data_IF_505507022065
#
_entry.id   IF_505507022065
#
_cell.length_a   1.000
_cell.length_b   1.000
_cell.length_c   1.000
_cell.angle_alpha   90.00
_cell.angle_beta   90.00
_cell.angle_gamma   90.00
#
_symmetry.space_group_name_H-M   'P 1'
#
loop_
_entity.id
_entity.type
_entity.pdbx_description
1 polymer ?
#
# COMPACT_ATOMS: atom_id res chain seq x y z
N UNK A 1 23.20 15.55 -13.46
CA UNK A 1 23.08 14.15 -13.41
C UNK A 1 21.53 13.81 -13.07
N UNK A 2 20.57 12.65 -13.40
CA UNK A 2 20.07 12.00 -12.77
C UNK A 2 20.13 11.21 -11.92
N UNK A 3 18.94 11.77 -11.02
CA UNK A 3 18.81 11.41 -9.22
C UNK A 3 17.34 10.86 -9.50
N UNK A 4 17.37 9.86 -7.71
CA UNK A 4 15.62 9.20 -7.85
C UNK A 4 15.37 7.67 -8.54
N UNK A 5 14.34 7.59 -8.99
CA UNK A 5 14.08 6.44 -9.43
C UNK A 5 14.37 6.45 -11.18
N UNK A 6 14.42 7.61 -11.71
CA UNK A 6 15.25 7.54 -13.08
C UNK A 6 16.28 7.06 -13.16
N UNK A 7 17.16 7.86 -12.18
CA UNK A 7 18.79 7.49 -12.04
C UNK A 7 19.08 5.62 -12.30
N UNK A 8 17.80 5.25 -11.38
CA UNK A 8 17.83 3.51 -11.10
C UNK A 8 17.73 3.17 -12.69
N UNK A 9 16.34 3.69 -13.63
CA UNK A 9 15.59 2.83 -14.19
C UNK A 9 16.95 2.50 -15.37
N UNK A 10 17.87 3.72 -15.46
CA UNK A 10 18.77 3.53 -16.26
C UNK A 10 20.22 2.83 -15.85
N UNK A 11 20.25 2.71 -15.04
CA UNK A 11 21.20 1.77 -14.32
C UNK A 11 21.33 0.60 -14.35
N UNK A 12 20.51 -0.21 -14.29
CA UNK A 12 19.81 -1.44 -14.50
C UNK A 12 18.83 -1.76 -15.42
N UNK A 13 18.66 -1.11 -16.74
CA UNK A 13 18.04 -1.02 -17.57
C UNK A 13 16.55 -1.30 -17.55
N UNK A 14 15.96 -0.83 -16.77
CA UNK A 14 14.60 -0.89 -16.34
C UNK A 14 13.71 -0.54 -17.40
N UNK A 15 13.07 -1.20 -18.38
CA UNK A 15 11.85 -0.82 -19.30
C UNK A 15 10.62 -0.89 -18.54
N UNK A 16 9.87 -0.05 -18.99
CA UNK A 16 9.02 0.25 -18.27
C UNK A 16 7.21 0.32 -19.45
N UNK A 17 5.96 -0.28 -19.32
CA UNK A 17 5.42 -0.08 -19.67
C UNK A 17 4.62 1.26 -19.84
N UNK A 18 4.60 2.17 -18.53
CA UNK A 18 4.38 3.17 -18.61
C UNK A 18 5.26 4.21 -18.40
N UNK A 19 6.27 5.24 -18.79
CA UNK A 19 7.16 5.97 -18.23
C UNK A 19 7.00 6.48 -17.00
N UNK A 20 8.56 6.73 -16.41
CA UNK A 20 8.17 7.12 -14.87
C UNK A 20 7.42 8.90 -15.35
N UNK A 21 6.27 9.45 -14.69
CA UNK A 21 6.20 10.66 -14.62
C UNK A 21 6.87 11.35 -14.43
N UNK A 22 7.49 11.18 -13.27
CA UNK A 22 8.77 12.43 -12.49
C UNK A 22 9.96 11.47 -12.77
N UNK A 23 11.15 12.69 -13.47
CA UNK A 23 12.51 12.74 -13.64
C UNK A 23 13.23 13.93 -12.99
N UNK A 24 14.29 13.67 -11.89
CA UNK A 24 14.42 14.24 -11.33
C UNK A 24 16.33 14.24 -11.87
N UNK A 25 17.31 15.76 -11.14
CA UNK A 25 18.29 16.12 -11.77
C UNK A 25 19.22 16.85 -10.76
N UNK A 26 20.08 16.73 -10.80
CA UNK A 26 21.15 17.46 -9.80
C UNK A 26 21.41 19.04 -10.50
N UNK A 27 20.40 19.78 -10.42
CA UNK A 27 20.45 21.32 -11.12
C UNK A 27 21.65 22.44 -9.58
N UNK A 28 21.30 23.78 -10.79
CA UNK A 28 22.05 25.36 -9.63
C UNK A 28 21.31 25.23 -8.95
N UNK A 29 19.69 25.39 -9.78
CA UNK A 29 18.84 26.00 -8.59
C UNK A 29 17.58 25.42 -8.21
N UNK A 30 16.89 24.98 -7.53
CA UNK A 30 15.83 23.96 -7.19
C UNK A 30 14.13 24.59 -8.05
N UNK A 31 13.76 23.47 -9.25
CA UNK A 31 12.71 23.77 -10.20
C UNK A 31 11.93 23.42 -10.42
N UNK A 32 10.73 23.10 -10.22
CA UNK A 32 10.08 22.02 -10.83
C UNK A 32 8.92 22.70 -12.04
N UNK A 33 9.25 21.87 -13.11
CA UNK A 33 8.29 22.21 -14.61
C UNK A 33 7.35 21.13 -14.37
N UNK A 34 6.01 21.15 -14.82
CA UNK A 34 4.87 20.08 -15.45
C UNK A 34 4.31 20.84 -16.77
N UNK A 35 4.92 19.80 -17.75
CA UNK A 35 4.12 19.39 -19.02
C UNK A 35 3.94 18.24 -19.94
N UNK A 36 2.93 18.25 -19.98
CA UNK A 36 2.02 17.28 -20.81
C UNK A 36 1.52 15.69 -19.61
N UNK A 37 1.74 16.29 -18.66
CA UNK A 37 1.72 15.14 -17.79
C UNK A 37 2.80 14.39 -16.99
N UNK A 38 4.02 15.14 -17.50
CA UNK A 38 5.49 14.88 -17.05
C UNK A 38 5.87 15.77 -16.17
N UNK A 39 6.30 15.57 -15.20
CA UNK A 39 7.25 16.26 -14.31
C UNK A 39 8.97 16.27 -14.23
N UNK A 40 9.53 17.57 -14.78
CA UNK A 40 10.87 17.85 -14.78
C UNK A 40 11.35 18.44 -12.82
N UNK A 41 12.23 17.87 -12.26
CA UNK A 41 12.74 18.65 -11.08
C UNK A 41 14.31 18.95 -11.10
N UNK A 42 14.25 19.69 -10.95
CA UNK A 42 16.02 19.97 -10.40
C UNK A 42 16.07 20.39 -8.75
N UNK A 43 17.14 19.70 -8.25
CA UNK A 43 17.45 19.81 -6.91
C UNK A 43 19.15 20.79 -7.12
N UNK A 44 19.39 21.37 -6.27
CA UNK A 44 20.45 22.00 -5.61
C UNK A 44 21.70 20.88 -5.72
N UNK A 45 22.88 21.30 -5.61
CA UNK A 45 23.66 20.37 -5.12
C UNK A 45 23.74 19.73 -4.08
N UNK A 46 22.88 19.95 -2.72
CA UNK A 46 23.23 19.50 -1.63
C UNK A 46 21.82 18.90 -1.51
N UNK A 47 21.47 18.73 -2.72
CA UNK A 47 20.12 16.97 -2.45
C UNK A 47 20.50 16.23 -3.09
N UNK A 48 22.06 16.28 -3.34
CA UNK A 48 22.46 14.90 -4.30
C UNK A 48 22.29 13.62 -3.62
N UNK A 49 22.25 12.36 -3.68
CA UNK A 49 22.14 11.69 -3.07
C UNK A 49 23.50 10.56 -3.01
N UNK A 50 23.92 9.47 -2.49
CA UNK A 50 24.73 8.94 -2.61
C UNK A 50 24.62 7.74 -4.02
N UNK A 51 25.77 7.43 -4.75
CA UNK A 51 25.20 7.47 -5.82
C UNK A 51 25.59 5.76 -6.31
N UNK A 52 24.29 5.17 -5.18
CA UNK A 52 24.52 3.72 -4.81
C UNK A 52 23.00 3.25 -4.95
N UNK A 53 22.40 2.39 -4.93
CA UNK A 53 20.99 1.89 -4.90
C UNK A 53 20.10 2.52 -3.78
N UNK A 54 20.72 2.36 -2.42
CA UNK A 54 19.96 3.03 -1.61
C UNK A 54 19.89 4.38 -1.74
N UNK A 55 20.58 5.40 -1.78
CA UNK A 55 20.76 6.55 -1.86
C UNK A 55 19.84 7.29 -3.02
N UNK A 56 19.30 6.79 -4.13
CA UNK A 56 18.96 7.07 -5.15
C UNK A 56 17.38 6.26 -4.67
N UNK A 57 17.41 5.38 -4.58
CA UNK A 57 15.53 4.77 -3.83
C UNK A 57 15.03 5.22 -2.78
N UNK A 58 16.01 5.99 -1.39
CA UNK A 58 15.85 6.77 -0.66
C UNK A 58 15.14 8.03 -1.13
N UNK A 59 16.16 9.11 -1.71
CA UNK A 59 15.77 9.89 -2.76
C UNK A 59 14.37 9.81 -3.26
N UNK A 60 14.26 9.10 -4.21
CA UNK A 60 12.89 8.58 -5.01
C UNK A 60 11.89 8.66 -3.95
N UNK A 61 11.69 8.23 -3.02
CA UNK A 61 10.96 7.45 -1.67
C UNK A 61 10.49 8.96 -0.98
N UNK A 62 11.30 10.31 -1.35
CA UNK A 62 11.23 11.22 -0.57
C UNK A 62 10.97 12.67 -1.06
N UNK A 63 10.86 12.38 -2.25
CA UNK A 63 11.10 13.59 -3.41
C UNK A 63 10.36 13.03 -4.54
N UNK A 64 9.82 11.96 -4.74
CA UNK A 64 9.31 11.75 -6.16
C UNK A 64 8.15 10.93 -5.93
N UNK A 65 7.71 10.30 -7.46
CA UNK A 65 6.14 9.76 -6.82
C UNK A 65 6.57 8.47 -6.62
N UNK A 66 5.69 7.48 -6.54
CA UNK A 66 5.87 6.08 -6.10
C UNK A 66 5.43 5.53 -7.79
N UNK A 67 5.90 4.39 -8.20
CA UNK A 67 5.79 4.07 -9.42
C UNK A 67 6.05 2.36 -9.13
N UNK A 68 4.41 1.61 -8.60
CA UNK A 68 4.92 0.21 -8.36
C UNK A 68 5.28 -0.96 -9.26
N UNK A 69 5.15 -0.55 -10.31
CA UNK A 69 5.23 -1.47 -11.75
C UNK A 69 7.15 -1.10 -12.04
N UNK A 70 7.26 0.01 -11.63
CA UNK A 70 8.93 0.43 -11.84
C UNK A 70 9.75 -0.42 -10.80
N UNK A 71 9.18 -0.53 -9.17
CA UNK A 71 9.59 -1.07 -8.34
C UNK A 71 9.59 -2.48 -8.64
N UNK A 72 8.16 -3.21 -8.95
CA UNK A 72 8.27 -4.75 -9.18
C UNK A 72 9.55 -5.24 -9.98
N UNK A 73 9.34 -4.32 -11.41
CA UNK A 73 10.49 -5.00 -12.37
C UNK A 73 12.55 -4.20 -12.32
N UNK A 74 12.27 -3.60 -11.04
CA UNK A 74 13.73 -3.50 -10.61
C UNK A 74 14.07 -4.53 -9.83
N UNK A 75 13.15 -4.87 -8.65
CA UNK A 75 13.59 -6.12 -7.49
C UNK A 75 13.10 -7.07 -8.60
N UNK A 76 12.50 -7.10 -9.61
CA UNK A 76 13.65 -8.90 -10.60
C UNK A 76 13.96 -8.59 -11.23
N UNK A 77 14.82 -7.35 -11.14
CA UNK A 77 16.33 -7.45 -12.19
C UNK A 77 17.10 -7.35 -11.05
N UNK A 78 17.27 -6.64 -9.89
CA UNK A 78 18.53 -6.82 -9.09
C UNK A 78 18.47 -7.42 -7.59
N UNK A 79 17.23 -8.71 -8.05
CA UNK A 79 17.52 -9.44 -6.72
C UNK A 79 17.02 -8.56 -5.06
N UNK A 80 17.62 -9.66 -4.42
CA UNK A 80 17.11 -9.58 -2.88
C UNK A 80 18.58 -8.75 -2.26
N UNK A 81 19.51 -9.31 -2.81
CA UNK A 81 21.17 -8.77 -2.17
C UNK A 81 21.20 -6.96 -1.81
N UNK A 82 21.03 -6.66 -2.88
CA UNK A 82 21.61 -5.34 -2.48
C UNK A 82 20.04 -4.46 -1.26
N UNK A 83 18.93 -4.88 -0.94
CA UNK A 83 17.87 -4.64 -0.18
C UNK A 83 18.16 -5.16 1.08
N UNK A 84 18.92 -6.47 1.15
CA UNK A 84 19.48 -7.16 2.30
C UNK A 84 20.57 -6.17 2.84
N UNK A 85 21.27 -6.32 2.27
CA UNK A 85 22.94 -5.20 2.52
C UNK A 85 22.23 -3.84 2.88
N UNK A 86 21.16 -3.20 2.16
CA UNK A 86 20.71 -1.88 2.80
C UNK A 86 20.03 -2.19 4.02
N UNK A 87 18.92 -2.67 4.69
CA UNK A 87 18.54 -3.11 5.60
C UNK A 87 18.99 -3.83 6.75
N UNK A 88 20.40 -4.33 6.20
CA UNK A 88 21.19 -4.65 7.57
C UNK A 88 21.97 -3.47 7.89
N UNK A 89 22.38 -2.65 6.86
CA UNK A 89 23.34 -0.99 7.72
C UNK A 89 22.16 -0.53 8.27
N UNK A 90 21.38 -0.38 8.20
CA UNK A 90 19.90 0.56 8.68
C UNK A 90 18.49 0.42 8.87
N UNK A 91 18.75 -0.91 9.91
CA UNK A 91 17.45 -1.60 10.13
C UNK A 91 16.30 -0.84 11.01
N UNK A 92 16.73 0.20 11.55
CA UNK A 92 15.42 1.09 12.11
C UNK A 92 15.34 2.11 10.40
N UNK A 93 16.23 2.34 9.69
CA UNK A 93 15.95 3.61 8.86
C UNK A 93 14.32 3.62 8.15
N UNK A 94 13.46 4.23 8.22
CA UNK A 94 12.32 4.38 7.32
C UNK A 94 12.35 3.91 5.59
N UNK A 95 13.45 4.66 5.09
CA UNK A 95 14.07 4.37 3.78
C UNK A 95 14.24 3.00 3.73
N UNK A 96 15.05 2.76 4.11
CA UNK A 96 15.34 0.81 3.97
C UNK A 96 14.18 -0.08 4.44
N UNK A 97 13.05 0.26 5.35
CA UNK A 97 12.24 -0.52 6.26
C UNK A 97 10.82 -0.40 4.85
N UNK A 98 10.84 0.70 4.24
CA UNK A 98 9.49 0.92 3.19
C UNK A 98 10.13 -0.15 2.08
N UNK A 99 11.35 0.17 1.26
CA UNK A 99 11.69 -0.87 0.39
C UNK A 99 11.57 -2.65 0.38
N UNK A 100 12.47 -2.68 1.74
CA UNK A 100 12.22 -4.02 2.45
C UNK A 100 10.57 -4.64 2.45
N UNK A 101 9.98 -3.93 3.04
CA UNK A 101 8.52 -4.30 2.98
C UNK A 101 7.59 -3.90 1.41
N UNK A 102 8.13 -3.26 0.52
CA UNK A 102 7.15 -3.50 -1.03
C UNK A 102 8.10 -4.43 -1.85
N UNK A 103 9.42 -4.97 -1.11
CA UNK A 103 9.68 -6.37 -2.11
C UNK A 103 8.79 -7.34 -2.11
N UNK A 104 8.99 -7.48 -0.27
CA UNK A 104 8.56 -8.73 -0.17
C UNK A 104 6.84 -8.64 -0.49
N UNK A 105 6.54 -7.55 -0.48
CA UNK A 105 4.79 -7.64 -0.61
C UNK A 105 4.68 -7.68 -2.59
N UNK A 106 5.61 -6.95 -3.29
CA UNK A 106 5.42 -7.21 -4.53
C UNK A 106 6.16 -8.75 -5.45
N UNK A 107 7.00 -9.17 -4.47
CA UNK A 107 7.73 -10.60 -4.80
C UNK A 107 6.79 -11.85 -4.68
N UNK A 108 6.16 -11.38 -3.18
CA UNK A 108 6.31 -12.60 -2.39
C UNK A 108 7.20 -13.36 -1.94
N UNK A 109 8.70 -13.03 -2.05
CA UNK A 109 9.87 -13.67 -1.38
C UNK A 109 9.97 -12.91 -0.09
N UNK A 110 10.74 -13.54 0.67
CA UNK A 110 11.17 -13.14 2.13
C UNK A 110 12.42 -12.92 2.28
N UNK A 111 12.77 -11.16 2.28
CA UNK A 111 14.28 -11.14 2.40
C UNK A 111 15.02 -11.51 4.15
N UNK A 112 16.19 -12.28 3.65
CA UNK A 112 17.50 -12.86 4.98
C UNK A 112 17.85 -11.71 5.62
N UNK A 113 16.27 -11.01 5.98
CA UNK A 113 17.01 -9.79 7.28
C UNK A 113 16.19 -10.11 8.49
N UNK A 114 16.45 -9.84 9.77
CA UNK A 114 16.18 -10.17 10.87
C UNK A 114 14.74 -9.63 11.14
N UNK A 115 13.57 -9.41 11.65
CA UNK A 115 12.58 -8.46 12.01
C UNK A 115 12.92 -7.31 12.59
N UNK A 116 12.29 -6.32 12.43
CA UNK A 116 12.60 -4.81 12.97
C UNK A 116 12.28 -5.19 14.20
N UNK A 117 13.01 -5.06 15.40
CA UNK A 117 12.25 -4.93 16.68
C UNK A 117 12.26 -3.42 17.50
N UNK A 118 12.99 -2.64 16.82
CA UNK A 118 12.39 -1.05 17.43
C UNK A 118 12.07 -0.18 16.42
N UNK A 119 11.28 1.03 17.18
CA UNK A 119 10.59 1.90 16.22
C UNK A 119 9.75 2.07 16.23
N UNK A 120 8.85 2.87 15.77
CA UNK A 120 7.56 3.83 15.24
C UNK A 120 6.83 2.80 14.02
N UNK A 121 5.63 2.43 14.20
CA UNK A 121 4.89 2.27 12.77
C UNK A 121 5.02 3.44 11.83
N UNK A 122 5.60 2.95 10.39
CA UNK A 122 5.44 4.53 9.83
C UNK A 122 4.41 3.30 8.51
N UNK A 123 3.92 4.45 7.54
CA UNK A 123 3.12 4.66 6.20
C UNK A 123 4.07 3.50 5.42
N UNK A 124 3.52 2.86 4.72
CA UNK A 124 4.24 2.18 3.27
C UNK A 124 4.41 3.30 2.08
N UNK A 125 3.00 3.99 2.03
CA UNK A 125 3.09 5.08 1.28
C UNK A 125 2.57 6.54 1.73
N UNK A 126 3.08 7.56 1.67
CA UNK A 126 2.46 9.06 2.23
C UNK A 126 0.46 8.97 1.68
N UNK A 127 -0.14 8.82 3.61
CA UNK A 127 -1.27 9.35 2.96
C UNK A 127 -2.03 10.62 2.65
N UNK A 128 -0.67 11.85 2.92
CA UNK A 128 -0.77 12.87 1.98
C UNK A 128 -0.61 13.20 0.70
N UNK A 129 -0.05 12.59 0.04
CA UNK A 129 0.09 12.33 -0.92
C UNK A 129 -0.70 11.15 -2.38
N UNK A 130 -1.05 10.79 -1.78
CA UNK A 130 -1.65 8.76 -2.02
C UNK A 130 -3.08 8.74 -1.61
N UNK A 131 -4.13 8.49 -2.46
CA UNK A 131 -5.38 7.32 -1.80
C UNK A 131 -4.66 6.34 -0.84
N UNK A 132 -5.14 5.85 0.18
CA UNK A 132 -4.95 5.13 0.97
C UNK A 132 -5.62 4.39 1.42
N UNK A 133 -5.78 3.25 2.34
CA UNK A 133 -6.77 2.40 2.91
C UNK A 133 -6.76 3.40 3.97
N UNK A 134 -8.11 3.38 4.68
CA UNK A 134 -8.72 3.59 6.29
C UNK A 134 -8.09 3.37 6.87
N UNK A 135 -8.49 1.65 7.09
CA UNK A 135 -7.84 1.05 8.11
C UNK A 135 -6.74 0.53 7.54
N UNK A 136 -5.64 0.53 8.29
CA UNK A 136 -4.28 0.23 8.07
C UNK A 136 -4.03 -1.71 8.96
N UNK A 137 -3.37 -2.23 7.80
CA UNK A 137 -3.13 -3.24 8.35
C UNK A 137 -1.57 -2.98 8.33
N UNK A 138 -1.14 -3.75 9.85
CA UNK A 138 0.06 -3.50 10.47
C UNK A 138 0.83 -4.97 10.22
N UNK A 139 1.78 -4.86 9.14
CA UNK A 139 3.25 -5.60 9.18
C UNK A 139 3.94 -5.42 9.98
N UNK A 140 3.84 -6.20 11.70
CA UNK A 140 4.80 -6.39 12.19
C UNK A 140 6.65 -6.60 12.27
N UNK A 141 6.53 -7.37 11.34
CA UNK A 141 8.34 -7.83 10.74
C UNK A 141 9.20 -6.21 10.53
N UNK A 142 7.80 -5.50 9.54
CA UNK A 142 9.09 -4.17 8.92
C UNK A 142 8.50 -3.43 9.68
N UNK A 143 7.85 -3.62 10.97
CA UNK A 143 7.18 -2.30 11.37
C UNK A 143 6.17 -1.42 10.54
N UNK A 144 5.38 -1.59 9.50
CA UNK A 144 4.79 -0.71 8.26
C UNK A 144 3.34 -1.08 8.16
N UNK A 145 2.84 0.08 8.43
CA UNK A 145 1.40 -0.05 8.32
C UNK A 145 1.38 -0.07 6.96
N UNK A 146 0.89 -1.32 6.08
CA UNK A 146 0.71 -1.33 5.22
C UNK A 146 -0.55 -0.79 4.97
N UNK A 147 -1.31 0.42 4.14
CA UNK A 147 -1.76 1.65 3.66
C UNK A 147 -2.18 1.34 2.10
N UNK A 148 -1.42 0.65 1.38
CA UNK A 148 -1.24 0.65 0.00
C UNK A 148 -2.99 0.22 -0.72
N UNK A 149 -3.11 1.27 -1.47
CA UNK A 149 -4.82 1.21 -2.29
C UNK A 149 -4.65 -0.07 -2.95
N UNK A 150 -4.97 -1.17 -2.50
CA UNK A 150 -4.58 -2.37 -3.46
C UNK A 150 -6.85 -2.81 -2.63
N UNK A 151 -7.26 -3.01 -3.67
CA UNK A 151 -8.72 -2.98 -3.27
C UNK A 151 -8.96 -4.11 -2.01
N UNK A 152 -9.24 -3.42 -0.61
CA UNK A 152 -9.36 -4.29 0.38
C UNK A 152 -9.27 -5.60 0.47
N UNK A 153 -11.11 -5.35 -0.17
CA UNK A 153 -12.05 -6.35 -0.67
C UNK A 153 -11.45 -7.63 -1.44
N UNK A 154 -10.73 -7.15 -2.47
CA UNK A 154 -10.09 -8.12 -3.49
C UNK A 154 -9.03 -9.30 -2.40
N UNK A 155 -8.25 -8.53 -1.14
CA UNK A 155 -7.70 -9.21 -1.13
C UNK A 155 -8.23 -9.73 0.65
N UNK A 156 -9.25 -8.99 1.17
CA UNK A 156 -9.89 -9.99 2.19
C UNK A 156 -10.96 -11.14 2.26
N UNK A 157 -11.06 -11.48 1.20
CA UNK A 157 -11.95 -12.20 0.98
C UNK A 157 -11.46 -13.74 -0.14
N UNK A 158 -11.22 -14.71 0.40
CA UNK A 158 -10.82 -15.69 -0.99
C UNK A 158 -11.78 -16.25 -1.69
N UNK A 159 -13.07 -15.56 -2.11
CA UNK A 159 -13.96 -15.50 -3.18
C UNK A 159 -13.81 -14.38 -4.55
N UNK A 160 -13.20 -13.30 -3.70
CA UNK A 160 -13.13 -12.28 -4.38
C UNK A 160 -11.68 -12.61 -5.15
N UNK A 161 -10.58 -13.30 -4.46
CA UNK A 161 -9.51 -13.37 -5.19
C UNK A 161 -9.17 -14.41 -5.97
N UNK A 162 -10.31 -15.33 -5.59
CA UNK A 162 -10.66 -16.70 -6.62
C UNK A 162 -10.71 -15.66 -7.92
N UNK A 163 -12.14 -15.01 -7.65
CA UNK A 163 -12.73 -14.30 -8.44
C UNK A 163 -12.25 -13.73 -9.69
N UNK A 164 -11.19 -12.68 -9.07
CA UNK A 164 -10.06 -11.89 -9.88
C UNK A 164 -9.41 -12.92 -10.94
N UNK A 165 -8.53 -14.42 -10.07
CA UNK A 165 -7.58 -14.91 -10.72
C UNK A 165 -8.72 -15.48 -11.74
N UNK A 166 -9.93 -15.97 -11.64
CA UNK A 166 -10.74 -16.55 -13.08
C UNK A 166 -11.07 -15.11 -13.67
N UNK A 167 -10.93 -14.29 -13.47
CA UNK A 167 -11.30 -13.10 -14.07
C UNK A 167 -10.24 -12.83 -15.68
N UNK A 168 -9.15 -12.75 -14.70
CA UNK A 168 -7.87 -12.42 -15.89
C UNK A 168 -7.75 -13.99 -16.88
N UNK A 169 -8.05 -15.21 -16.26
CA UNK A 169 -7.80 -16.26 -17.11
C UNK A 169 -9.35 -16.26 -18.21
N UNK A 170 -10.30 -15.91 -18.24
CA UNK A 170 -11.23 -15.71 -19.39
C UNK A 170 -10.49 -15.25 -20.36
N UNK A 171 -9.71 -14.48 -20.05
CA UNK A 171 -9.00 -14.01 -21.26
C UNK A 171 -7.36 -14.56 -21.79
N UNK A 172 -6.56 -14.58 -20.68
CA UNK A 172 -5.49 -15.22 -20.91
C UNK A 172 -5.65 -16.98 -21.40
N UNK A 173 -6.74 -17.68 -20.33
CA UNK A 173 -6.12 -19.25 -20.99
C UNK A 173 -6.81 -19.63 -22.27
N UNK A 174 -7.68 -18.72 -22.95
CA UNK A 174 -8.41 -18.36 -24.36
C UNK A 174 -7.02 -18.31 -25.15
N UNK A 175 -6.62 -17.06 -25.16
CA UNK A 175 -5.30 -16.55 -26.05
C UNK A 175 -3.99 -17.66 -26.08
N UNK A 176 -3.39 -17.85 -24.46
CA UNK A 176 -2.84 -18.71 -24.77
C UNK A 176 -2.77 -20.32 -25.09
N UNK A 177 -3.77 -21.07 -24.78
CA UNK A 177 -4.97 -22.48 -26.02
C UNK A 177 -4.43 -21.98 -27.67
N UNK A 178 -5.00 -20.93 -27.91
CA UNK A 178 -5.01 -20.70 -29.04
C UNK A 178 -3.37 -20.42 -30.12
N UNK A 179 -2.83 -19.34 -28.88
CA UNK A 179 -1.56 -19.10 -29.39
C UNK A 179 -0.64 -20.20 -29.33
N UNK A 180 -0.91 -21.48 -28.36
CA UNK A 180 0.29 -22.69 -28.45
C UNK A 180 0.99 -22.83 -29.32
N UNK A 181 2.14 -22.76 -28.99
CA UNK A 181 3.25 -22.89 -30.03
C UNK A 181 3.53 -22.08 -31.03
N UNK A 182 3.07 -20.49 -31.07
CA UNK A 182 3.22 -19.57 -31.88
C UNK A 182 3.74 -18.84 -30.73
N UNK A 183 4.43 -19.11 -29.96
CA UNK A 183 5.14 -17.88 -29.04
C UNK A 183 6.52 -19.12 -28.33
N UNK A 184 7.54 -18.30 -28.46
CA UNK A 184 8.96 -18.66 -27.66
C UNK A 184 9.66 -18.09 -27.07
N UNK A 185 10.74 -18.41 -26.30
CA UNK A 185 11.96 -16.96 -25.60
C UNK A 185 12.93 -17.52 -26.68
N UNK A 186 13.70 -16.62 -27.16
CA UNK A 186 14.70 -17.04 -27.61
C UNK A 186 15.74 -16.27 -27.01
N UNK A 187 16.99 -15.56 -28.04
CA UNK A 187 17.66 -14.99 -27.72
C UNK A 187 16.72 -13.27 -27.76
N UNK A 188 17.80 -12.46 -26.60
CA UNK A 188 17.22 -11.05 -26.20
C UNK A 188 17.66 -10.24 -27.68
N UNK A 189 16.75 -9.94 -28.20
CA UNK A 189 16.59 -8.52 -29.35
C UNK A 189 15.85 -6.94 -29.23
N UNK A 190 16.50 -6.09 -29.71
CA UNK A 190 16.03 -5.21 -30.04
C UNK A 190 14.83 -4.95 -31.07
N UNK A 191 13.09 -4.33 -30.81
CA UNK A 191 12.72 -4.65 -31.58
C UNK A 191 12.65 -2.80 -31.86
N UNK A 192 11.63 -2.67 -32.85
CA UNK A 192 11.62 -1.24 -33.65
C UNK A 192 11.46 0.51 -32.84
N UNK A 193 10.46 -0.30 -31.53
CA UNK A 193 10.35 0.51 -30.48
C UNK A 193 11.35 0.87 -29.60
N UNK A 194 12.84 0.50 -29.90
CA UNK A 194 14.31 0.23 -28.75
C UNK A 194 14.05 -0.24 -27.31
N UNK A 195 12.52 -1.78 -27.53
CA UNK A 195 12.44 -2.01 -26.10
C UNK A 195 13.65 -3.67 -26.80
N UNK A 196 13.92 -4.42 -25.76
CA UNK A 196 14.81 -5.47 -25.69
C UNK A 196 13.68 -6.30 -25.22
N UNK A 197 13.41 -7.23 -25.68
CA UNK A 197 12.99 -8.93 -25.79
C UNK A 197 13.28 -10.15 -26.24
N UNK A 198 13.50 -11.10 -25.18
CA UNK A 198 13.49 -12.18 -25.59
C UNK A 198 12.15 -13.05 -26.49
N UNK A 199 11.54 -12.73 -26.09
CA UNK A 199 10.09 -13.16 -26.47
C UNK A 199 9.84 -12.60 -27.91
N UNK A 200 9.48 -14.09 -28.69
CA UNK A 200 8.67 -13.82 -30.09
C UNK A 200 7.59 -14.46 -30.52
N UNK A 201 6.85 -13.73 -30.77
CA UNK A 201 5.57 -14.22 -31.15
C UNK A 201 4.76 -13.80 -32.71
N UNK A 202 4.80 -15.21 -33.49
CA UNK A 202 4.67 -15.04 -34.55
C UNK A 202 3.81 -14.94 -35.20
N UNK A 203 2.08 -14.55 -34.41
CA UNK A 203 0.87 -14.71 -35.30
C UNK A 203 -0.03 -13.31 -35.16
N UNK A 204 1.10 -12.20 -34.88
CA UNK A 204 0.30 -10.98 -34.17
C UNK A 204 -0.70 -9.95 -35.12
N UNK A 205 -0.74 -10.19 -36.76
CA UNK A 205 -2.02 -10.11 -37.24
C UNK A 205 -3.32 -10.81 -36.74
N UNK A 206 -2.93 -12.31 -36.41
CA UNK A 206 -3.93 -13.29 -36.52
C UNK A 206 -4.55 -12.43 -34.93
N UNK A 207 -3.90 -12.06 -34.12
CA UNK A 207 -3.82 -11.76 -32.81
C UNK A 207 -4.45 -10.36 -32.19
N UNK A 208 -4.12 -9.26 -33.60
CA UNK A 208 -4.92 -8.22 -33.54
C UNK A 208 -6.00 -7.58 -32.71
N UNK A 209 -7.31 -8.60 -32.97
CA UNK A 209 -8.32 -8.15 -32.22
C UNK A 209 -8.18 -8.53 -30.83
N UNK A 210 -6.83 -9.37 -30.29
CA UNK A 210 -6.91 -9.28 -28.82
C UNK A 210 -6.26 -7.76 -28.13
N UNK A 211 -5.39 -7.41 -29.00
CA UNK A 211 -4.88 -5.52 -28.11
C UNK A 211 -6.03 -4.29 -28.91
N UNK A 212 -6.73 -4.67 -30.32
CA UNK A 212 -7.20 -3.65 -30.24
C UNK A 212 -8.91 -3.64 -30.19
N UNK A 213 -9.66 -4.58 -29.80
CA UNK A 213 -10.45 -4.96 -29.15
C UNK A 213 -10.92 -5.95 -28.26
N UNK A 214 -10.16 -6.01 -27.29
CA UNK A 214 -10.44 -6.70 -26.06
C UNK A 214 -11.65 -7.09 -25.73
N UNK A 215 -12.38 -7.73 -25.22
CA UNK A 215 -13.27 -8.07 -24.59
C UNK A 215 -13.21 -8.49 -23.13
N UNK A 216 -13.59 -7.32 -22.40
CA UNK A 216 -13.23 -7.28 -20.72
C UNK A 216 -13.79 -6.86 -20.32
N UNK A 217 -15.57 -7.55 -20.84
CA UNK A 217 -16.47 -7.54 -20.23
C UNK A 217 -16.95 -8.20 -18.84
N UNK A 218 -15.64 -9.05 -18.32
CA UNK A 218 -16.02 -9.65 -17.29
C UNK A 218 -14.61 -9.37 -16.36
N UNK A 219 -14.22 -8.38 -16.71
CA UNK A 219 -13.27 -7.97 -15.81
C UNK A 219 -14.00 -6.21 -15.34
N UNK A 220 -14.68 -5.44 -16.27
CA UNK A 220 -15.57 -4.98 -15.80
C UNK A 220 -17.08 -5.76 -14.74
N UNK A 221 -17.11 -6.42 -15.06
CA UNK A 221 -18.26 -6.83 -14.45
C UNK A 221 -17.81 -7.21 -12.78
N UNK A 222 -16.43 -7.79 -12.99
CA UNK A 222 -15.54 -8.36 -11.32
C UNK A 222 -15.47 -6.81 -10.81
N UNK A 223 -14.88 -5.90 -11.46
CA UNK A 223 -14.42 -4.83 -10.95
C UNK A 223 -15.80 -4.13 -10.77
N UNK A 224 -16.89 -3.76 -11.08
CA UNK A 224 -18.00 -3.32 -10.51
C UNK A 224 -18.63 -4.33 -9.38
N UNK A 225 -18.76 -5.32 -9.63
CA UNK A 225 -18.73 -6.30 -7.94
C UNK A 225 -17.95 -5.66 -6.68
N UNK A 226 -16.82 -5.72 -7.04
CA UNK A 226 -15.75 -5.11 -6.29
C UNK A 226 -15.92 -3.79 -5.57
N UNK A 227 -16.24 -3.03 -6.27
CA UNK A 227 -16.85 -1.14 -6.17
C UNK A 227 -18.00 -1.51 -5.01
N UNK A 228 -19.03 -2.04 -5.59
CA UNK A 228 -20.53 -2.75 -4.96
C UNK A 228 -20.33 -2.96 -3.95
N UNK A 229 -19.54 -4.09 -3.18
CA UNK A 229 -18.92 -4.42 -2.11
C UNK A 229 -18.33 -3.57 -1.11
N UNK A 230 -17.14 -2.72 -1.67
CA UNK A 230 -16.51 -1.82 -0.87
C UNK A 230 -17.31 -0.94 -0.44
N UNK A 231 -18.59 -0.38 -1.26
CA UNK A 231 -19.29 0.80 -1.20
C UNK A 231 -20.20 0.54 -0.08
N UNK A 232 -21.04 -0.60 -0.44
CA UNK A 232 -22.19 -1.33 -0.06
C UNK A 232 -21.83 -1.94 1.51
N UNK A 233 -21.27 -2.58 1.74
CA UNK A 233 -20.47 -3.40 3.00
C UNK A 233 -19.57 -2.72 3.47
N UNK A 234 -18.29 -2.67 3.02
CA UNK A 234 -17.56 -2.24 3.63
C UNK A 234 -16.94 -0.55 4.23
N UNK A 235 -17.48 0.10 3.28
CA UNK A 235 -17.84 1.61 3.81
C UNK A 235 -18.70 1.75 4.62
N UNK A 236 -19.45 0.89 4.43
CA UNK A 236 -21.38 0.95 5.35
C UNK A 236 -20.51 0.88 7.33
N UNK A 237 -19.72 -0.38 6.88
CA UNK A 237 -19.52 -0.55 8.23
C UNK A 237 -18.66 -0.20 8.90
N UNK A 238 -17.70 0.41 8.42
CA UNK A 238 -16.28 1.82 8.69
C UNK A 238 -17.26 3.11 9.56
N UNK A 239 -18.32 3.44 8.58
CA UNK A 239 -18.97 4.40 9.38
C UNK A 239 -19.59 3.98 10.11
N UNK A 240 -20.68 2.57 10.21
CA UNK A 240 -20.81 2.56 11.56
C UNK A 240 -20.32 2.53 12.95
N UNK A 241 -18.90 1.67 12.51
CA UNK A 241 -18.00 1.63 13.68
C UNK A 241 -17.77 3.21 13.73
N UNK A 242 -17.53 4.12 13.05
CA UNK A 242 -17.15 5.31 13.11
C UNK A 242 -18.22 6.10 13.97
N UNK A 243 -19.40 6.35 14.00
CA UNK A 243 -20.40 6.64 14.68
C UNK A 243 -20.85 5.93 15.83
N UNK A 244 -20.43 4.12 16.22
CA UNK A 244 -20.85 4.56 17.27
C UNK A 244 -19.31 4.34 17.95
N UNK A 245 -18.36 5.17 17.92
CA UNK A 245 -17.07 5.41 18.34
C UNK A 245 -17.10 6.78 18.79
N UNK A 246 -17.75 7.43 17.83
CA UNK A 246 -18.07 8.90 18.29
C UNK A 246 -19.47 9.09 19.49
N UNK A 247 -19.97 8.29 19.25
CA UNK A 247 -21.64 7.93 20.41
C UNK A 247 -20.40 7.38 21.58
N UNK A 248 -20.10 7.16 21.67
CA UNK A 248 -19.21 6.23 22.99
C UNK A 248 -18.42 7.81 23.12
N UNK A 249 -17.88 8.09 23.02
CA UNK A 249 -16.61 9.65 23.07
C UNK A 249 -17.98 10.52 23.61
N UNK A 250 -18.69 10.76 22.89
CA UNK A 250 -19.65 11.79 23.81
C UNK A 250 -20.72 11.41 24.99
N UNK A 251 -21.20 10.39 25.08
CA UNK A 251 -21.43 9.47 26.49
C UNK A 251 -20.49 9.58 27.20
N UNK A 252 -19.25 8.85 27.11
CA UNK A 252 -17.97 9.13 28.03
C UNK A 252 -17.92 10.64 28.63
N UNK A 253 -17.72 11.21 27.73
CA UNK A 253 -17.59 13.06 27.98
C UNK A 253 -18.61 13.21 29.08
N UNK A 254 -20.08 12.65 28.83
CA UNK A 254 -21.18 13.36 29.77
C UNK A 254 -20.85 12.63 31.42
N UNK A 255 -20.37 11.47 31.43
CA UNK A 255 -19.81 11.25 32.76
C UNK A 255 -18.51 11.68 33.56
N UNK A 256 -17.72 12.27 32.33
CA UNK A 256 -16.38 12.48 33.19
C UNK A 256 -15.35 13.53 31.84
N UNK A 257 -15.27 14.60 32.32
CA UNK A 257 -14.80 15.51 31.55
C UNK A 257 -13.32 15.51 31.25
N UNK A 258 -12.73 15.19 30.01
CA UNK A 258 -11.40 14.40 29.86
C UNK A 258 -11.36 15.32 27.76
N UNK A 259 -9.66 14.71 27.71
CA UNK A 259 -9.42 15.35 26.80
C UNK A 259 -10.03 13.59 25.26
N UNK A 260 -10.01 14.09 24.41
CA UNK A 260 -10.31 13.29 23.24
C UNK A 260 -9.97 12.36 23.46
N UNK A 261 -7.98 12.18 23.20
CA UNK A 261 -7.03 11.12 22.77
C UNK A 261 -7.02 10.28 24.07
N UNK A 262 -7.74 10.65 25.58
CA UNK A 262 -7.59 9.94 26.90
C UNK A 262 -9.17 9.46 26.37
N UNK A 263 -10.09 10.01 26.41
CA UNK A 263 -11.77 9.21 26.05
C UNK A 263 -11.07 8.30 24.98
N UNK A 264 -10.61 8.34 23.68
CA UNK A 264 -10.58 7.20 22.72
C UNK A 264 -9.62 6.04 23.32
N UNK A 265 -8.31 6.43 24.52
CA UNK A 265 -7.92 4.96 24.55
C UNK A 265 -8.37 4.08 25.97
N UNK A 266 -9.54 4.84 26.40
CA UNK A 266 -10.44 4.28 27.36
C UNK A 266 -11.57 3.44 26.39
N UNK A 267 -11.52 4.01 25.34
CA UNK A 267 -13.26 3.32 24.64
C UNK A 267 -12.24 2.00 24.10
N UNK A 268 -11.12 2.40 23.37
CA UNK A 268 -10.28 1.32 22.57
C UNK A 268 -9.90 0.27 23.73
N UNK A 269 -9.22 0.41 25.05
CA UNK A 269 -9.29 -0.38 25.85
C UNK A 269 -10.53 -1.35 26.27
N UNK A 270 -11.65 -0.48 26.79
CA UNK A 270 -12.87 -1.12 26.79
C UNK A 270 -13.47 -2.28 25.60
N UNK A 271 -12.97 -1.15 24.77
CA UNK A 271 -13.87 -2.70 23.53
C UNK A 271 -12.68 -3.82 23.30
N UNK A 272 -11.43 -3.86 23.21
CA UNK A 272 -10.72 -5.14 23.68
C UNK A 272 -10.97 -5.64 24.70
N UNK A 273 -11.21 -5.38 25.26
CA UNK A 273 -11.74 -6.83 27.16
C UNK A 273 -12.69 -6.68 27.39
N UNK A 274 -13.42 -6.58 25.97
CA UNK A 274 -15.30 -7.02 26.50
C UNK A 274 -16.16 -6.38 27.71
N UNK A 275 -15.56 -4.89 27.53
CA UNK A 275 -16.00 -4.11 28.41
C UNK A 275 -15.70 -4.34 29.69
N UNK A 276 -14.23 -4.66 30.48
CA UNK A 276 -13.74 -4.52 31.67
C UNK A 276 -12.75 -3.70 31.68
N UNK A 277 -12.53 -3.03 32.90
CA UNK A 277 -11.33 -2.04 33.09
C UNK A 277 -9.98 -3.25 32.84
N UNK A 278 -8.80 -2.93 32.26
CA UNK A 278 -7.69 -3.29 32.76
C UNK A 278 -7.43 -2.87 33.21
N UNK A 279 -6.35 -3.44 34.66
CA UNK A 279 -5.07 -3.41 35.68
C UNK A 279 -4.51 -2.49 35.03
N UNK A 280 -4.07 -1.89 33.68
CA UNK A 280 -3.26 -1.09 33.29
C UNK A 280 -3.86 -0.08 32.84
N UNK A 281 -5.42 -0.08 32.32
CA UNK A 281 -6.25 1.28 32.44
C UNK A 281 -6.14 2.04 33.82
N UNK A 282 -6.67 1.30 34.69
CA UNK A 282 -6.51 1.96 35.88
C UNK A 282 -5.19 2.68 36.44
N UNK A 283 -3.90 1.99 36.38
CA UNK A 283 -2.46 2.57 36.51
C UNK A 283 -2.56 3.47 35.64
N UNK A 284 -3.25 4.15 34.58
CA UNK A 284 -3.00 4.97 33.64
C UNK A 284 -4.17 5.95 34.15
N UNK A 285 -5.10 5.84 34.76
CA UNK A 285 -6.24 7.04 34.83
C UNK A 285 -6.87 6.60 36.24
N UNK A 286 -6.02 6.83 37.14
CA UNK A 286 -6.52 6.99 39.10
C UNK A 286 -8.11 7.27 38.99
N UNK A 287 -8.84 8.03 38.10
CA UNK A 287 -10.32 7.95 38.42
C UNK A 287 -10.89 6.45 38.50
N UNK A 288 -10.70 5.89 37.65
CA UNK A 288 -11.26 4.31 37.23
C UNK A 288 -10.95 3.72 38.57
N UNK A 289 -10.62 4.25 39.62
CA UNK A 289 -10.20 3.46 40.82
C UNK A 289 -11.73 3.71 41.74
N UNK A 290 -12.22 5.05 41.66
CA UNK A 290 -13.83 4.81 42.16
C UNK A 290 -14.78 4.16 41.41
N UNK A 291 -15.24 3.34 42.54
CA UNK A 291 -16.21 2.50 41.70
C UNK A 291 -17.49 2.59 40.87
N UNK A 292 -18.38 3.54 41.63
CA UNK A 292 -19.26 4.01 40.78
C UNK A 292 -18.59 5.01 39.64
N UNK A 293 -18.09 5.83 39.53
CA UNK A 293 -17.28 6.88 38.54
C UNK A 293 -16.95 5.14 37.08
N UNK A 294 -16.03 4.59 37.65
CA UNK A 294 -15.67 3.52 36.49
C UNK A 294 -17.06 2.51 36.50
N UNK A 295 -17.93 2.17 36.73
CA UNK A 295 -18.88 1.45 36.31
C UNK A 295 -19.99 2.47 35.43
N UNK A 296 -20.17 3.63 35.86
CA UNK A 296 -20.72 4.96 34.95
C UNK A 296 -20.19 4.56 33.78
N UNK A 297 -18.66 5.27 33.69
CA UNK A 297 -17.96 4.92 32.23
C UNK A 297 -18.30 4.04 31.18
N UNK A 298 -17.67 2.71 32.47
CA UNK A 298 -18.60 0.82 31.20
C UNK A 298 -19.44 1.15 31.01
N UNK A 299 -20.97 1.55 31.67
CA UNK A 299 -21.92 1.60 31.07
C UNK A 299 -22.66 2.53 30.14
N UNK A 300 -21.53 3.99 30.21
CA UNK A 300 -22.26 4.94 29.27
C UNK A 300 -21.16 4.51 27.54
N UNK A 301 -19.78 3.71 27.74
CA UNK A 301 -18.82 3.01 26.85
C UNK A 301 -20.01 1.75 26.11
N UNK A 302 -20.83 0.89 27.13
CA UNK A 302 -21.48 -0.59 26.88
C UNK A 302 -22.38 -0.21 25.82
N UNK A 303 -23.27 0.83 26.59
CA UNK A 303 -24.81 1.79 26.10
C UNK A 303 -24.90 1.92 24.19
N UNK A 304 -23.15 2.33 24.02
CA UNK A 304 -23.15 2.96 23.04
C UNK A 304 -22.69 1.75 21.56
N UNK A 305 -22.97 0.81 22.00
CA UNK A 305 -21.76 -0.45 21.30
C UNK A 305 -22.97 -1.56 21.07
N UNK A 306 -24.29 -0.90 21.83
CA UNK A 306 -25.84 -2.16 21.88
C UNK A 306 -26.48 -1.37 20.99
N UNK A 307 -27.21 -2.23 19.94
CA UNK A 307 -27.68 -1.57 19.02
C UNK A 307 -29.08 -1.23 19.53
N UNK A 308 -29.55 0.15 19.25
CA UNK A 308 -30.84 0.24 19.50
C UNK A 308 -31.65 -0.08 18.67
N UNK A 309 -32.73 -0.39 19.31
CA UNK A 309 -34.03 -1.02 19.29
C UNK A 309 -34.42 0.13 18.30
N UNK A 310 -34.69 0.41 16.83
CA UNK A 310 -35.20 1.51 16.18
C UNK A 310 -36.48 0.87 16.82
N UNK A 311 -37.27 1.73 17.35
CA UNK A 311 -38.78 1.73 17.78
C UNK A 311 -39.64 2.33 16.42
N UNK A 312 -40.93 1.63 16.01
CA UNK A 312 -41.22 1.77 15.03
C UNK A 312 -41.73 2.72 14.47
#
# INVERSE_FOLDING_TARGET
MLVGFGALRERYAIELAQPLRVKSAIGTVRSHHESQGRVENHYPPGYQPEDNFAGHFAFGLKYEEVHLEFFARLFAAVGPELLESWCRREPFGQYARRPGFLYEWLTGETLQVPDVTNGGYIEAISSKAYLTRTTVKRNRRWRINDNLPVSATITSSMDFRVSYDRTLDVFSKRLMRRYAGCYRFGELKTYEGGTLSNFSFSEYEDARFAWRYPDLTQHVLYTCRVIEHTVRIEMANEARVLVIFQRAQQRLKEVVEMPDQDASRIIRSLKENGCLISGKLKKTFPLLDDIDTSQRIVDAVRSAFEPQEQKP
#
